data_IF_853809528486
#
_entry.id   IF_853809528486
#
_cell.length_a   1.000
_cell.length_b   1.000
_cell.length_c   1.000
_cell.angle_alpha   90.00
_cell.angle_beta   90.00
_cell.angle_gamma   90.00
#
_symmetry.space_group_name_H-M   'P 1'
#
loop_
_entity.id
_entity.type
_entity.pdbx_description
1 polymer ?
#
# COMPACT_ATOMS: atom_id res chain seq x y z
N UNK A 1 15.58 1.58 -14.58
CA UNK A 1 14.52 0.78 -13.53
C UNK A 1 13.41 2.36 -14.17
N UNK A 2 12.49 1.77 -14.77
CA UNK A 2 11.53 2.82 -15.07
C UNK A 2 10.71 3.43 -14.08
N UNK A 3 10.96 4.52 -13.32
CA UNK A 3 10.12 5.40 -12.31
C UNK A 3 8.74 5.39 -12.52
N UNK A 4 8.09 4.23 -12.53
CA UNK A 4 6.32 4.70 -12.63
C UNK A 4 5.91 6.08 -12.07
N UNK A 5 5.17 6.59 -12.85
CA UNK A 5 4.68 7.77 -12.59
C UNK A 5 3.68 7.59 -11.34
N UNK A 6 3.94 7.33 -9.69
CA UNK A 6 3.09 7.45 -8.82
C UNK A 6 2.32 8.67 -8.94
N UNK A 7 0.79 9.06 -9.36
CA UNK A 7 -0.01 9.94 -9.82
C UNK A 7 -1.19 9.99 -8.63
N UNK A 8 -1.72 10.86 -8.03
CA UNK A 8 -2.70 10.45 -6.64
C UNK A 8 -2.62 9.46 -5.69
N UNK A 9 -3.59 9.36 -4.94
CA UNK A 9 -3.24 8.59 -3.82
C UNK A 9 -2.44 9.04 -2.53
N UNK A 10 -1.40 10.35 -2.79
CA UNK A 10 -1.13 10.71 -1.13
C UNK A 10 -1.76 10.92 0.05
N UNK A 11 -3.12 10.93 0.11
CA UNK A 11 -3.50 10.96 1.01
C UNK A 11 -3.96 9.57 1.75
N UNK A 12 -3.92 8.15 0.69
CA UNK A 12 -3.76 6.79 1.20
C UNK A 12 -2.87 6.70 1.58
N UNK A 13 -2.16 6.72 1.12
CA UNK A 13 -0.43 6.83 1.53
C UNK A 13 -0.03 7.28 2.56
N UNK A 14 -0.58 8.46 3.22
CA UNK A 14 0.10 9.05 4.63
C UNK A 14 -0.75 8.10 5.83
N UNK A 15 -1.90 7.75 5.17
CA UNK A 15 -3.02 6.88 6.23
C UNK A 15 -2.30 5.84 6.31
N UNK A 16 -1.78 4.79 5.71
CA UNK A 16 -1.01 3.78 6.13
C UNK A 16 0.00 4.19 6.43
N UNK A 17 0.93 5.19 6.63
CA UNK A 17 2.14 5.46 7.33
C UNK A 17 1.60 5.95 8.48
N UNK A 18 0.90 6.52 8.60
CA UNK A 18 0.00 6.86 10.00
C UNK A 18 -0.10 5.85 11.10
N UNK A 19 -1.09 4.89 10.07
CA UNK A 19 -1.42 3.40 11.05
C UNK A 19 0.23 2.56 11.55
N UNK A 20 0.69 2.38 10.46
CA UNK A 20 1.91 1.72 10.71
C UNK A 20 2.76 1.92 11.80
N UNK A 21 2.63 3.43 11.61
CA UNK A 21 3.69 4.04 13.08
C UNK A 21 2.94 3.73 14.77
N UNK A 22 1.61 3.30 14.41
CA UNK A 22 1.25 3.17 15.62
C UNK A 22 1.80 1.73 16.42
N UNK A 23 1.83 2.09 18.16
CA UNK A 23 2.49 0.89 19.00
C UNK A 23 1.73 -0.30 18.69
N UNK A 24 0.21 0.21 18.36
CA UNK A 24 -0.65 -1.01 18.51
C UNK A 24 -0.85 -2.01 16.96
N UNK A 25 -1.26 -3.16 17.29
CA UNK A 25 -1.80 -4.30 16.11
C UNK A 25 -2.78 -3.23 15.44
N UNK A 26 -2.61 -3.34 14.18
CA UNK A 26 -3.65 -2.31 13.13
C UNK A 26 -3.84 -3.62 11.82
N UNK A 27 -5.32 -3.72 11.34
CA UNK A 27 -5.60 -4.50 10.58
C UNK A 27 -6.24 -3.28 9.29
N UNK A 28 -6.26 -3.13 8.50
CA UNK A 28 -5.94 -2.14 7.38
C UNK A 28 -7.07 -2.60 6.46
N UNK A 29 -7.98 -2.94 5.40
CA UNK A 29 -8.66 -2.87 4.70
C UNK A 29 -8.66 -2.38 3.48
N UNK A 30 -7.76 -2.62 2.24
CA UNK A 30 -8.07 -1.68 0.94
C UNK A 30 -8.59 -2.43 -0.13
N UNK A 31 -9.72 -1.90 -0.40
CA UNK A 31 -10.75 -2.20 -1.15
C UNK A 31 -11.36 -1.14 -2.26
N UNK A 32 -11.76 -2.00 -3.46
CA UNK A 32 -12.62 -1.18 -4.51
C UNK A 32 -12.24 -1.52 -5.69
N UNK A 33 -12.72 -1.22 -6.66
CA UNK A 33 -12.64 -2.04 -8.33
C UNK A 33 -11.43 -2.65 -8.99
N UNK A 34 -11.84 -3.51 -9.49
CA UNK A 34 -10.33 -4.32 -11.03
C UNK A 34 -9.60 -2.64 -11.15
N UNK A 35 -8.44 -3.27 -11.59
CA UNK A 35 -7.21 -1.78 -12.13
C UNK A 35 -7.34 -0.23 -11.71
N UNK A 36 -8.00 -0.16 -10.38
CA UNK A 36 -7.93 1.01 -9.66
C UNK A 36 -6.29 1.50 -9.02
N UNK A 37 -5.27 0.30 -9.41
CA UNK A 37 -4.27 0.76 -8.44
C UNK A 37 -3.65 0.64 -7.24
N UNK A 38 -4.72 -0.76 -6.64
CA UNK A 38 -4.51 -0.91 -5.73
C UNK A 38 -3.26 -2.00 -4.86
N UNK A 39 -2.83 -2.19 -5.74
CA UNK A 39 -1.34 -3.02 -5.83
C UNK A 39 -0.55 -2.41 -5.72
N UNK A 40 -0.28 -1.19 -6.75
CA UNK A 40 0.47 -0.03 -6.91
C UNK A 40 0.50 1.01 -5.71
N UNK A 41 -0.97 1.04 -4.93
CA UNK A 41 -0.60 1.28 -3.52
C UNK A 41 -0.10 1.02 -2.37
N UNK A 42 -0.02 -0.43 -2.62
CA UNK A 42 0.43 -1.12 -1.75
C UNK A 42 1.81 -1.25 -1.58
N UNK A 43 2.08 -1.73 -2.85
CA UNK A 43 4.14 -1.45 -3.50
C UNK A 43 4.11 0.21 -3.02
N UNK A 44 3.82 0.71 -3.37
CA UNK A 44 4.71 2.16 -2.98
C UNK A 44 5.06 1.85 -1.17
N UNK A 45 3.54 1.82 -0.60
CA UNK A 45 3.66 1.98 1.30
C UNK A 45 4.50 0.93 1.69
N UNK A 46 4.91 -0.03 1.18
CA UNK A 46 6.24 -1.18 1.59
C UNK A 46 7.26 -0.96 0.50
N UNK A 47 7.53 -0.07 -0.07
CA UNK A 47 8.52 -0.25 -0.74
C UNK A 47 10.24 0.41 -0.36
N UNK A 48 10.59 0.40 0.75
CA UNK A 48 11.46 0.74 1.70
C UNK A 48 11.37 0.15 3.16
N UNK A 49 10.62 -1.16 3.45
CA UNK A 49 9.98 -1.86 4.80
C UNK A 49 9.94 -3.32 4.57
N UNK A 50 10.83 -4.23 5.74
CA UNK A 50 11.59 -5.17 6.16
C UNK A 50 9.46 -5.79 5.58
N UNK A 51 9.49 -6.54 4.75
CA UNK A 51 7.79 -6.56 4.33
C UNK A 51 7.57 -8.53 3.76
N UNK A 52 6.23 -9.14 4.18
CA UNK A 52 6.22 -10.54 3.88
C UNK A 52 5.33 -10.42 3.03
N UNK A 53 4.95 -10.88 1.53
CA UNK A 53 3.92 -10.49 0.79
C UNK A 53 3.10 -11.62 1.25
N UNK A 54 1.71 -11.93 1.26
CA UNK A 54 0.81 -13.43 1.28
C UNK A 54 -0.18 -13.08 0.49
N UNK A 55 0.01 -13.02 -1.12
CA UNK A 55 -1.22 -13.29 -1.68
C UNK A 55 -1.24 -14.68 -1.86
N UNK A 56 -2.64 -14.91 -2.61
CA UNK A 56 -2.57 -16.19 -3.58
C UNK A 56 -2.59 -15.60 -4.88
N UNK A 57 -1.69 -15.95 -5.63
CA UNK A 57 -2.34 -15.80 -6.88
C UNK A 57 -3.59 -16.35 -7.25
N UNK A 58 -4.09 -15.54 -8.07
CA UNK A 58 -5.96 -16.01 -9.04
C UNK A 58 -5.31 -16.84 -9.91
#
# INVERSE_FOLDING_TARGET
MLQSIFINKQGELSLLNQRFGRPSAEFVVIYGRRRIGKSELIDQFINNRNKRFLAREE
#
